data_IF_335249506945
#
_entry.id   IF_335249506945
#
_cell.length_a   1.000
_cell.length_b   1.000
_cell.length_c   1.000
_cell.angle_alpha   90.00
_cell.angle_beta   90.00
_cell.angle_gamma   90.00
#
_symmetry.space_group_name_H-M   'P 1'
#
loop_
_entity.id
_entity.type
_entity.pdbx_description
1 polymer ?
#
# COMPACT_ATOMS: atom_id res chain seq x y z
N UNK A 1 10.34 -4.61 -2.10
CA UNK A 1 11.09 -3.15 -1.73
C UNK A 1 11.93 -3.20 -2.63
N UNK A 2 12.44 -1.61 -2.75
CA UNK A 2 13.61 -1.56 -4.09
C UNK A 2 14.84 -2.19 -3.63
N UNK A 3 15.14 -2.46 -2.81
CA UNK A 3 16.65 -3.11 -2.54
C UNK A 3 16.53 -4.79 -2.61
N UNK A 4 15.03 -5.35 -2.74
CA UNK A 4 14.76 -6.63 -3.03
C UNK A 4 14.64 -7.51 -1.39
N UNK A 5 14.61 -6.40 -0.27
CA UNK A 5 14.40 -7.57 0.95
C UNK A 5 13.18 -7.62 1.48
N UNK A 6 12.29 -7.21 0.86
CA UNK A 6 10.57 -7.30 1.39
C UNK A 6 9.69 -7.61 0.01
N UNK A 7 9.29 -8.89 0.04
CA UNK A 7 7.83 -9.03 -1.55
C UNK A 7 6.50 -8.70 -0.34
N UNK A 8 5.88 -7.98 -0.98
CA UNK A 8 4.96 -7.37 -0.74
C UNK A 8 3.69 -7.76 -1.04
N UNK A 9 2.36 -8.99 -0.97
CA UNK A 9 1.82 -9.24 -1.60
C UNK A 9 0.27 -8.92 -0.98
N UNK A 10 -0.79 -8.09 -1.72
CA UNK A 10 -1.82 -7.86 -1.06
C UNK A 10 -2.70 -8.17 -1.89
N UNK A 11 -3.80 -8.95 -1.08
CA UNK A 11 -4.67 -9.99 -1.16
C UNK A 11 -5.93 -8.83 -1.01
N UNK A 12 -6.81 -9.08 -1.81
CA UNK A 12 -8.52 -8.35 -1.13
C UNK A 12 -9.50 -9.55 -1.51
N UNK A 13 -10.29 -9.61 -0.41
CA UNK A 13 -11.42 -10.24 -0.52
C UNK A 13 -13.15 -9.57 -0.78
N UNK A 14 -13.32 -9.48 -1.62
CA UNK A 14 -14.79 -9.21 -1.78
C UNK A 14 -15.87 -8.71 -1.12
N UNK A 15 -15.92 -9.20 0.64
CA UNK A 15 -16.84 -9.29 1.43
C UNK A 15 -16.21 -8.46 2.47
N UNK A 16 -14.96 -7.93 2.36
CA UNK A 16 -13.73 -7.05 3.39
C UNK A 16 -13.52 -6.15 2.96
N UNK A 17 -13.33 -4.98 3.67
CA UNK A 17 -12.71 -3.67 3.52
C UNK A 17 -11.83 -3.04 3.94
N UNK A 18 -10.97 -4.79 4.08
CA UNK A 18 -9.54 -4.30 4.99
C UNK A 18 -8.84 -4.49 3.21
N UNK A 19 -7.38 -3.97 3.29
CA UNK A 19 -6.33 -4.83 2.48
C UNK A 19 -5.48 -6.15 3.57
N UNK A 20 -5.20 -7.03 2.93
CA UNK A 20 -4.54 -8.18 3.59
C UNK A 20 -3.35 -8.11 3.16
N UNK A 21 -2.10 -7.79 4.04
CA UNK A 21 -0.79 -7.83 3.23
C UNK A 21 -0.14 -9.11 3.79
N UNK A 22 0.36 -9.85 2.99
CA UNK A 22 1.31 -10.59 3.02
C UNK A 22 2.96 -10.13 2.84
N UNK A 23 3.78 -10.19 3.55
CA UNK A 23 5.19 -9.83 3.90
C UNK A 23 6.42 -10.84 3.97
N UNK A 24 7.02 -10.68 2.81
CA UNK A 24 7.66 -11.78 3.28
C UNK A 24 9.11 -11.05 3.18
N UNK A 25 9.87 -11.54 4.27
CA UNK A 25 11.59 -10.86 4.23
C UNK A 25 12.48 -11.97 3.50
N UNK A 26 12.99 -11.54 2.24
CA UNK A 26 13.69 -12.37 1.49
C UNK A 26 15.06 -13.21 2.49
N UNK A 27 15.77 -12.16 3.30
CA UNK A 27 16.94 -12.54 4.04
C UNK A 27 16.71 -13.52 5.02
N UNK A 28 15.41 -13.34 6.10
CA UNK A 28 15.31 -14.01 7.03
C UNK A 28 14.62 -15.43 6.30
N UNK A 29 14.20 -15.41 5.44
CA UNK A 29 13.19 -16.17 4.89
C UNK A 29 11.48 -16.50 5.78
N UNK A 30 11.28 -15.16 6.77
CA UNK A 30 10.02 -15.29 7.17
C UNK A 30 8.54 -14.19 6.42
N UNK A 31 7.44 -15.17 6.91
CA UNK A 31 6.56 -14.11 6.68
C UNK A 31 5.81 -13.71 7.96
N UNK A 32 5.05 -12.02 7.49
CA UNK A 32 4.63 -11.49 8.43
C UNK A 32 2.71 -11.56 7.52
N UNK A 33 2.21 -11.36 8.13
CA UNK A 33 0.75 -10.82 7.83
C UNK A 33 0.27 -10.12 8.81
N UNK A 34 -0.39 -8.29 8.35
CA UNK A 34 -0.74 -7.35 8.55
C UNK A 34 -2.03 -7.29 8.15
N UNK A 35 -3.26 -6.63 8.63
CA UNK A 35 -4.71 -6.17 7.91
C UNK A 35 -4.80 -4.71 8.20
N UNK A 36 -4.92 -4.22 7.09
CA UNK A 36 -4.81 -2.75 7.12
C UNK A 36 -6.30 -2.40 6.90
N UNK A 37 -7.35 -2.09 7.74
CA UNK A 37 -8.35 -1.65 7.72
C UNK A 37 -8.87 -0.21 6.78
N UNK A 38 -9.61 -0.38 5.53
CA UNK A 38 -10.08 0.94 5.08
C UNK A 38 -11.85 1.04 5.70
N UNK A 39 -12.01 2.27 5.07
CA UNK A 39 -12.90 3.26 5.95
C UNK A 39 -13.90 3.05 4.27
N UNK A 40 -14.14 2.31 3.15
CA UNK A 40 -14.65 2.24 2.31
C UNK A 40 -14.84 0.98 1.91
N UNK A 41 -16.20 0.77 1.79
CA UNK A 41 -17.52 0.04 1.59
C UNK A 41 -16.63 -1.17 -0.21
N UNK A 42 -16.18 -0.46 -0.78
CA UNK A 42 -16.04 -1.07 -1.93
C UNK A 42 -14.36 -1.75 -2.29
N UNK A 43 -13.99 -2.54 -1.90
CA UNK A 43 -12.86 -3.33 -1.63
C UNK A 43 -11.87 -3.40 -3.34
N UNK A 44 -11.18 -2.12 -3.36
CA UNK A 44 -10.12 -2.39 -4.88
C UNK A 44 -8.72 -1.93 -4.73
N UNK A 45 -8.15 -2.80 -4.06
CA UNK A 45 -6.74 -2.52 -3.94
C UNK A 45 -5.74 -3.96 -4.67
N UNK A 46 -5.57 -3.09 -6.02
CA UNK A 46 -5.00 -3.87 -6.59
C UNK A 46 -3.90 -3.72 -7.16
N UNK A 47 -3.30 -2.60 -6.64
CA UNK A 47 -1.85 -1.52 -6.88
C UNK A 47 -1.35 -1.31 -5.93
N UNK A 48 -0.33 -1.44 -5.97
CA UNK A 48 1.00 -0.83 -4.27
C UNK A 48 1.96 -0.46 -5.11
N UNK A 49 2.93 0.72 -4.83
CA UNK A 49 3.94 0.92 -5.31
C UNK A 49 4.57 1.50 -4.27
N UNK A 50 6.30 0.93 -4.22
CA UNK A 50 7.14 1.30 -3.16
C UNK A 50 8.12 2.89 -3.82
N UNK A 51 7.94 3.52 -2.65
CA UNK A 51 9.06 4.68 -2.55
C UNK A 51 10.18 3.92 -3.14
N UNK A 52 10.83 5.04 -3.68
CA UNK A 52 12.29 5.28 -4.46
C UNK A 52 13.30 4.27 -3.50
N UNK A 53 13.19 5.40 -1.98
CA UNK A 53 13.95 5.27 -1.29
C UNK A 53 13.73 3.70 -0.06
N UNK A 54 12.52 2.85 -0.53
CA UNK A 54 11.90 1.94 0.43
C UNK A 54 11.38 2.50 1.59
N UNK A 55 11.18 3.30 1.90
CA UNK A 55 10.68 4.12 3.51
C UNK A 55 8.67 3.95 3.07
N UNK A 56 8.38 4.06 2.12
CA UNK A 56 6.52 4.15 2.12
C UNK A 56 6.39 2.75 0.75
N UNK A 57 5.35 2.15 1.65
CA UNK A 57 4.90 1.70 0.33
C UNK A 57 2.99 2.11 0.02
N UNK A 58 2.97 2.66 -1.09
CA UNK A 58 1.13 3.54 -1.25
C UNK A 58 0.46 2.41 -2.10
N UNK A 59 -0.36 2.69 -1.18
CA UNK A 59 -1.48 2.25 -1.36
C UNK A 59 -2.90 2.86 -2.06
N UNK A 60 -3.49 2.88 -3.56
CA UNK A 60 -4.42 3.93 -3.84
C UNK A 60 -5.70 3.68 -2.75
N UNK A 61 -6.48 4.04 -2.15
CA UNK A 61 -7.70 3.53 -1.94
C UNK A 61 -9.11 4.55 -2.59
N UNK A 62 -10.20 4.11 -2.74
CA UNK A 62 -11.00 4.86 -3.06
C UNK A 62 -11.45 6.16 -2.06
N UNK A 63 -11.06 7.68 -2.17
CA UNK A 63 -10.71 8.59 -2.00
C UNK A 63 -9.66 9.04 -1.14
N UNK A 64 -8.51 8.17 -0.84
CA UNK A 64 -7.28 8.31 -0.50
C UNK A 64 -6.49 7.90 -0.62
N UNK A 65 -4.80 8.39 -0.52
CA UNK A 65 -3.60 7.27 -0.76
C UNK A 65 -3.02 6.72 0.63
N UNK A 66 -3.37 5.58 1.12
CA UNK A 66 -2.59 5.24 1.86
C UNK A 66 -1.12 4.91 1.76
N UNK A 67 -0.42 5.46 2.99
CA UNK A 67 1.03 5.27 2.71
C UNK A 67 1.62 4.20 4.14
N UNK A 68 1.97 3.09 3.78
CA UNK A 68 2.64 1.98 4.84
C UNK A 68 4.15 1.06 4.83
N UNK A 69 4.21 1.44 5.88
CA UNK A 69 5.62 0.52 6.18
C UNK A 69 5.94 0.15 7.04
N UNK A 70 6.12 -1.40 7.79
CA UNK A 70 6.47 -1.58 8.65
C UNK A 70 5.55 -1.29 9.95
N UNK A 71 4.40 -1.16 9.89
CA UNK A 71 3.57 -1.09 11.08
C UNK A 71 3.60 0.75 11.02
N UNK A 72 3.92 1.18 10.78
CA UNK A 72 3.48 2.46 10.43
C UNK A 72 2.31 2.91 9.12
N UNK A 73 1.52 3.40 9.60
CA UNK A 73 -0.21 3.55 8.76
C UNK A 73 -0.38 4.94 8.83
N UNK A 74 0.10 5.38 7.60
CA UNK A 74 -0.86 7.33 7.41
C UNK A 74 -1.71 7.68 6.35
N UNK A 75 -2.54 8.21 6.39
CA UNK A 75 -3.69 8.31 5.22
C UNK A 75 -3.57 9.27 4.38
N UNK A 76 -2.73 9.44 3.52
CA UNK A 76 -2.71 10.95 2.74
C UNK A 76 -3.86 11.00 1.55
N UNK A 77 -4.49 12.80 1.61
CA UNK A 77 -5.04 13.32 0.84
C UNK A 77 -6.37 12.52 0.89
N UNK A 78 -7.33 13.58 1.39
CA UNK A 78 -8.84 12.62 0.71
C UNK A 78 -9.74 13.31 -0.88
N UNK A 79 -9.73 12.45 -2.17
CA UNK A 79 -9.91 12.62 -3.04
C UNK A 79 -11.28 12.79 -3.02
N UNK A 80 -11.88 12.89 -2.62
CA UNK A 80 -13.35 12.48 -2.32
C UNK A 80 -13.84 12.55 -3.86
N UNK A 81 -14.69 11.74 -3.86
CA UNK A 81 -15.45 11.32 -5.45
C UNK A 81 -14.32 11.18 -6.90
N UNK A 82 -12.81 10.51 -6.48
CA UNK A 82 -12.39 10.66 -7.65
C UNK A 82 -11.92 9.00 -7.28
N UNK A 83 -12.17 7.87 -8.08
CA UNK A 83 -11.73 6.62 -8.46
C UNK A 83 -10.55 6.51 -8.86
N UNK A 84 -9.48 6.94 -8.06
CA UNK A 84 -8.20 6.98 -8.14
C UNK A 84 -7.66 5.09 -8.24
N UNK A 85 -7.25 4.66 -9.31
CA UNK A 85 -6.97 3.03 -9.29
C UNK A 85 -5.76 2.57 -8.98
N UNK A 86 -4.55 4.13 -9.55
CA UNK A 86 -2.92 3.59 -9.47
C UNK A 86 -2.71 4.81 -8.94
N UNK A 87 -1.27 4.89 -8.22
CA UNK A 87 -0.36 5.32 -7.80
C UNK A 87 1.03 5.02 -8.05
N UNK A 88 2.00 6.68 -8.25
CA UNK A 88 3.42 6.01 -8.65
C UNK A 88 4.00 7.19 -7.98
N UNK A 89 5.09 6.75 -7.81
CA UNK A 89 6.67 7.90 -6.72
C UNK A 89 7.30 8.37 -8.44
N UNK A 90 7.37 9.72 -8.24
CA UNK A 90 8.12 10.05 -8.98
C UNK A 90 9.64 10.54 -8.03
N UNK A 91 10.50 10.67 -9.20
CA UNK A 91 11.21 11.34 -8.26
C UNK A 91 11.44 12.72 -8.16
N UNK A 92 11.53 13.56 -6.66
CA UNK A 92 11.76 14.97 -6.16
C UNK A 92 12.29 15.25 -7.75
N UNK A 93 10.77 16.32 -7.77
CA UNK A 93 11.15 17.18 -8.72
C UNK A 93 12.09 18.36 -8.00
N UNK A 94 13.39 18.95 -8.63
CA UNK A 94 13.49 19.76 -8.28
C UNK A 94 13.36 21.18 -9.21
N UNK A 95 13.51 22.24 -7.66
CA UNK A 95 12.35 23.81 -8.22
C UNK A 95 12.87 24.23 -9.75
#
# INVERSE_FOLDING_TARGET
>A
SPDGRFLFITYANPDETAVNLTIYDTQESRVFHTRLDGDSALPRHFYASWSPDGAWLAMPEMGYIRLWHNGRDERLLNFEGLGCTNAAWVARMEP
#
